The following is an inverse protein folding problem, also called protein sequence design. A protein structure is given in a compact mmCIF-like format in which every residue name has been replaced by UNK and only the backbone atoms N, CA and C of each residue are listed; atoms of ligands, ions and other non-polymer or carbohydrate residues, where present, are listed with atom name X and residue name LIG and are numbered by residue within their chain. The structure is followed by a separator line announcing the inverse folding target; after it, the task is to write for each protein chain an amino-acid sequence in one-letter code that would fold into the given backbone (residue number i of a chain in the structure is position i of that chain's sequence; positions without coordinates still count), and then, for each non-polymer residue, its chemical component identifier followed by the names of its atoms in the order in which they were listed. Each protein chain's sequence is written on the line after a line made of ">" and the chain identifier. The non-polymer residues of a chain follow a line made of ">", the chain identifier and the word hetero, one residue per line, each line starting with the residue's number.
data_IF_885102459275
#
_entry.id   IF_885102459275
#
_cell.length_a   1.000
_cell.length_b   1.000
_cell.length_c   1.000
_cell.angle_alpha   90.00
_cell.angle_beta   90.00
_cell.angle_gamma   90.00
#
_symmetry.space_group_name_H-M   'P 1'
#
loop_
_entity.id
_entity.type
_entity.pdbx_description
1 polymer ?
#
# COMPACT_ATOMS: atom_id res chain seq x y z
N UNK A 1 6.41 -16.06 41.83
CA UNK A 1 6.05 -16.10 40.15
C UNK A 1 5.45 -17.08 39.71
N UNK A 2 4.36 -17.22 39.04
CA UNK A 2 3.57 -18.61 38.74
C UNK A 2 3.85 -18.89 37.49
N UNK A 3 3.89 -20.49 37.35
CA UNK A 3 4.35 -21.14 35.99
C UNK A 3 3.44 -20.90 34.99
N UNK A 4 1.99 -20.43 34.71
CA UNK A 4 0.87 -19.78 34.08
C UNK A 4 1.02 -18.85 33.63
N UNK A 5 2.12 -17.68 34.46
CA UNK A 5 2.40 -16.08 34.08
C UNK A 5 3.43 -16.49 33.11
N UNK A 6 4.57 -17.62 33.36
CA UNK A 6 5.80 -18.11 32.40
C UNK A 6 5.62 -18.25 31.17
N UNK A 7 4.22 -19.23 31.02
CA UNK A 7 4.25 -19.76 29.93
C UNK A 7 3.31 -18.42 28.93
N UNK A 8 2.62 -18.07 29.56
CA UNK A 8 1.75 -16.74 28.91
C UNK A 8 2.49 -15.50 28.59
N UNK A 9 3.85 -15.67 28.64
CA UNK A 9 4.89 -14.84 28.57
C UNK A 9 5.57 -15.07 27.22
N UNK A 10 5.62 -16.53 27.53
CA UNK A 10 6.54 -17.22 26.55
C UNK A 10 5.81 -17.22 25.32
N UNK A 11 4.53 -17.69 25.44
CA UNK A 11 3.57 -17.61 24.33
C UNK A 11 3.35 -16.14 23.50
N UNK A 12 3.16 -15.03 24.14
CA UNK A 12 3.07 -13.68 23.53
C UNK A 12 4.34 -13.43 22.93
N UNK A 13 5.61 -13.95 23.25
CA UNK A 13 7.00 -14.00 22.29
C UNK A 13 6.82 -14.63 21.41
N UNK A 14 6.08 -16.01 21.71
CA UNK A 14 6.57 -16.79 20.34
C UNK A 14 5.15 -15.87 18.57
N UNK A 15 3.90 -15.61 19.77
CA UNK A 15 3.56 -14.36 18.12
C UNK A 15 4.15 -13.22 17.89
N UNK A 16 5.14 -12.56 18.73
CA UNK A 16 5.83 -11.45 18.79
C UNK A 16 7.16 -11.88 17.80
N UNK A 17 7.14 -13.17 17.22
CA UNK A 17 8.22 -13.02 16.09
C UNK A 17 7.33 -12.97 14.86
N UNK A 18 6.86 -11.74 15.26
CA UNK A 18 6.71 -11.00 13.91
C UNK A 18 7.00 -10.92 12.91
N UNK A 19 7.17 -11.69 11.85
CA UNK A 19 7.50 -11.65 10.29
C UNK A 19 8.70 -10.47 10.60
N UNK A 20 9.66 -10.69 10.88
CA UNK A 20 10.27 -9.42 10.55
C UNK A 20 11.09 -8.93 9.34
N UNK A 21 10.41 -7.81 8.68
CA UNK A 21 10.66 -7.18 7.50
C UNK A 21 12.20 -7.45 6.81
N UNK A 22 12.26 -8.53 5.61
CA UNK A 22 13.69 -9.24 5.38
C UNK A 22 14.36 -8.28 4.52
N UNK A 23 13.29 -7.04 4.51
CA UNK A 23 14.50 -5.79 3.84
C UNK A 23 14.19 -4.26 4.64
N UNK A 24 15.16 -3.73 4.80
CA UNK A 24 15.35 -2.54 5.43
C UNK A 24 13.43 -1.49 4.78
N UNK A 25 13.14 -1.02 5.26
CA UNK A 25 11.75 0.32 5.29
C UNK A 25 12.06 0.54 3.93
N UNK A 26 11.46 0.16 3.05
CA UNK A 26 11.78 0.69 1.25
C UNK A 26 10.41 1.52 0.78
N UNK A 27 10.76 2.64 0.44
CA UNK A 27 9.54 2.83 0.01
C UNK A 27 8.93 2.51 -1.48
N UNK A 28 7.01 2.60 -1.32
CA UNK A 28 7.02 2.15 -2.72
C UNK A 28 5.99 2.97 -3.21
N UNK A 29 5.79 3.66 -4.85
CA UNK A 29 4.83 4.03 -5.02
C UNK A 29 3.68 3.31 -6.39
N UNK A 30 2.53 3.46 -6.06
CA UNK A 30 1.82 3.24 -6.95
C UNK A 30 0.66 3.80 -7.71
N UNK A 31 0.87 3.95 -8.73
CA UNK A 31 0.07 4.59 -9.63
C UNK A 31 -1.05 3.84 -10.30
N UNK A 32 -2.21 4.36 -10.09
CA UNK A 32 -3.86 3.82 -10.50
C UNK A 32 -4.07 4.42 -10.99
N UNK A 33 -5.06 4.31 -12.52
CA UNK A 33 -6.52 4.94 -13.03
C UNK A 33 -7.50 3.78 -12.96
N UNK A 34 -8.36 4.65 -12.74
CA UNK A 34 -9.90 3.71 -12.27
C UNK A 34 -10.92 4.29 -13.22
N UNK A 35 -11.50 3.90 -13.68
CA UNK A 35 -12.85 4.14 -14.72
C UNK A 35 -13.72 4.48 -13.74
N UNK A 36 -13.97 4.09 -12.91
CA UNK A 36 -15.43 4.55 -11.72
C UNK A 36 -14.73 5.29 -10.35
N UNK A 37 -15.17 5.71 -9.28
CA UNK A 37 -15.26 6.04 -8.09
C UNK A 37 -15.56 5.54 -6.85
N UNK A 38 -14.31 5.49 -6.03
CA UNK A 38 -14.26 4.66 -5.02
C UNK A 38 -13.68 5.21 -3.50
N UNK A 39 -13.49 6.57 -3.64
CA UNK A 39 -13.48 7.25 -2.74
C UNK A 39 -14.02 8.45 -2.31
N UNK A 40 -14.12 9.43 -1.58
CA UNK A 40 -14.95 10.31 -1.08
C UNK A 40 -16.54 9.55 -0.48
N UNK A 41 -16.80 11.01 0.22
CA UNK A 41 -18.26 11.03 0.85
C UNK A 41 -19.88 10.09 -0.56
N UNK A 42 -20.48 9.67 0.00
CA UNK A 42 -21.30 8.99 -0.72
C UNK A 42 -20.79 8.03 -1.55
N UNK A 43 -19.95 7.22 -1.50
CA UNK A 43 -18.86 6.08 -1.79
C UNK A 43 -19.21 4.65 -0.66
N UNK A 44 -20.00 3.97 -1.88
CA UNK A 44 -20.29 2.85 -0.77
C UNK A 44 -19.49 1.43 -1.33
N UNK A 45 -19.01 1.54 -2.17
CA UNK A 45 -17.67 0.53 -2.52
C UNK A 45 -16.62 0.05 -2.14
N UNK A 46 -16.15 -0.74 -1.80
CA UNK A 46 -14.33 -0.84 -0.97
C UNK A 46 -13.67 -0.95 -2.43
N UNK A 47 -12.51 0.18 -2.49
CA UNK A 47 -11.40 -0.27 -3.49
C UNK A 47 -10.64 -1.69 -3.07
N UNK A 48 -11.22 -2.49 -3.73
CA UNK A 48 -10.32 -3.49 -3.73
C UNK A 48 -8.62 -4.00 -4.11
N UNK A 49 -8.56 -3.26 -5.01
CA UNK A 49 -7.18 -2.90 -5.34
C UNK A 49 -6.34 -2.43 -4.51
N UNK A 50 -6.52 -0.95 -4.62
CA UNK A 50 -5.79 -0.27 -3.85
C UNK A 50 -5.62 -0.96 -2.16
N UNK A 51 -6.44 -1.81 -1.54
CA UNK A 51 -6.47 -2.78 -0.19
C UNK A 51 -5.25 -3.56 -1.03
N UNK A 52 -5.63 -4.37 -1.81
CA UNK A 52 -4.66 -5.36 -2.01
C UNK A 52 -3.38 -5.01 -2.31
N UNK A 53 -2.77 -3.55 -3.45
CA UNK A 53 -1.88 -3.43 -3.91
C UNK A 53 -0.73 -2.94 -2.70
N UNK A 54 -1.84 -2.68 -1.53
CA UNK A 54 -1.09 -2.01 -0.22
C UNK A 54 -0.63 -2.99 1.08
N UNK A 55 -1.46 -4.54 0.64
CA UNK A 55 -1.17 -5.30 1.28
C UNK A 55 -0.55 -6.74 1.29
N UNK A 56 0.17 -6.47 -0.26
CA UNK A 56 1.15 -7.61 -0.52
C UNK A 56 2.79 -6.72 -0.38
N UNK A 57 2.69 -5.70 -0.75
CA UNK A 57 4.20 -5.05 -0.57
C UNK A 57 4.68 -5.06 1.07
N UNK A 58 3.42 -4.63 2.07
CA UNK A 58 3.70 -4.14 3.62
C UNK A 58 4.27 -6.02 4.11
N UNK A 59 3.42 -7.06 3.09
CA UNK A 59 4.01 -8.34 3.62
C UNK A 59 5.47 -8.77 3.54
N UNK A 60 6.32 -7.86 2.49
CA UNK A 60 7.57 -7.85 2.14
C UNK A 60 8.37 -6.95 2.96
N UNK A 61 7.85 -6.00 3.25
CA UNK A 61 8.33 -4.87 4.05
C UNK A 61 8.91 -3.63 3.64
N UNK A 62 8.05 -3.36 2.64
CA UNK A 62 7.63 -2.40 1.68
C UNK A 62 6.22 -1.34 2.63
N UNK A 63 6.66 -0.75 3.77
CA UNK A 63 5.59 0.09 4.23
C UNK A 63 5.32 1.14 4.16
N UNK A 64 6.49 1.73 3.67
CA UNK A 64 6.25 3.38 3.00
C UNK A 64 5.21 3.28 1.52
N UNK A 65 4.25 2.99 1.53
CA UNK A 65 3.09 3.12 0.52
C UNK A 65 2.88 4.04 -0.06
N UNK A 66 2.83 4.76 -1.10
CA UNK A 66 2.19 6.06 -1.63
C UNK A 66 1.27 5.92 -2.94
N UNK A 67 0.13 6.00 -2.39
CA UNK A 67 -0.67 5.47 -3.86
C UNK A 67 -1.31 6.97 -4.19
N UNK A 68 -1.34 6.62 -5.42
CA UNK A 68 -1.59 7.97 -6.41
C UNK A 68 -2.93 7.52 -7.42
N UNK A 69 -4.48 7.60 -6.97
CA UNK A 69 -5.24 6.69 -7.46
C UNK A 69 -5.94 7.96 -8.37
N UNK A 70 -5.72 7.88 -9.91
CA UNK A 70 -6.98 8.72 -10.76
C UNK A 70 -7.94 7.79 -11.02
N UNK A 71 -8.91 8.47 -10.83
CA UNK A 71 -10.43 7.71 -10.64
C UNK A 71 -11.56 9.02 -11.59
N UNK A 72 -12.48 7.73 -11.72
CA UNK A 72 -13.55 8.54 -12.48
C UNK A 72 -13.37 8.67 -14.11
N UNK A 73 -12.58 7.99 -14.43
CA UNK A 73 -12.23 8.39 -15.90
C UNK A 73 -13.26 7.85 -16.90
N UNK A 74 -14.04 7.57 -16.75
CA UNK A 74 -14.90 7.35 -17.44
C UNK A 74 -15.93 8.73 -17.29
N UNK A 75 -15.94 9.40 -16.33
CA UNK A 75 -16.74 11.08 -16.60
C UNK A 75 -15.78 11.85 -17.07
N UNK A 76 -15.00 11.81 -17.31
CA UNK A 76 -13.83 12.57 -18.05
C UNK A 76 -13.46 12.81 -19.46
N UNK A 77 -13.33 13.92 -19.99
CA UNK A 77 -13.73 14.09 -21.45
C UNK A 77 -12.34 13.75 -22.14
N UNK A 78 -11.98 13.31 -23.44
CA UNK A 78 -11.25 13.52 -23.53
C UNK A 78 -10.00 14.46 -23.35
N UNK A 79 -10.22 15.63 -23.56
CA UNK A 79 -9.32 16.87 -23.53
C UNK A 79 -8.89 16.72 -21.76
N UNK A 80 -9.56 16.20 -21.15
CA UNK A 80 -9.37 16.33 -19.70
C UNK A 80 -8.40 15.40 -19.34
N UNK A 81 -8.29 14.13 -19.88
CA UNK A 81 -7.20 12.32 -19.72
C UNK A 81 -6.38 12.96 -20.75
N UNK A 82 -6.58 14.00 -21.46
CA UNK A 82 -5.03 13.79 -22.20
C UNK A 82 -4.07 15.59 -21.31
N UNK A 83 -4.69 16.25 -20.54
CA UNK A 83 -4.19 16.68 -19.67
C UNK A 83 -3.83 16.20 -18.46
N UNK A 84 -4.16 15.24 -18.35
CA UNK A 84 -3.72 14.25 -16.93
C UNK A 84 -1.79 13.56 -17.11
N UNK A 85 -1.02 14.63 -16.68
CA UNK A 85 0.32 13.96 -16.68
C UNK A 85 0.22 12.86 -15.75
N UNK A 86 1.19 11.51 -15.95
CA UNK A 86 1.08 10.87 -14.74
C UNK A 86 2.25 11.82 -13.62
N UNK A 87 1.99 10.98 -12.46
CA UNK A 87 2.66 11.41 -11.44
C UNK A 87 4.08 10.74 -11.46
N UNK A 88 5.08 12.14 -11.75
CA UNK A 88 6.64 11.93 -11.83
C UNK A 88 7.15 10.27 -11.11
N UNK A 89 6.73 10.46 -9.69
CA UNK A 89 6.96 9.54 -8.71
C UNK A 89 6.73 7.88 -9.46
N UNK A 90 6.20 7.75 -10.48
CA UNK A 90 5.94 6.50 -11.98
C UNK A 90 7.45 6.41 -11.86
N UNK A 91 8.12 7.26 -11.72
CA UNK A 91 9.81 6.90 -11.98
C UNK A 91 10.55 6.10 -10.98
N UNK A 92 10.94 4.95 -11.27
CA UNK A 92 11.56 4.25 -9.95
C UNK A 92 12.71 5.18 -10.13
N UNK A 93 13.67 5.50 -8.79
CA UNK A 93 14.46 6.20 -8.60
C UNK A 93 15.80 5.15 -8.75
N UNK A 94 16.46 4.97 -9.95
CA UNK A 94 17.41 3.74 -9.80
C UNK A 94 18.25 3.98 -8.74
N UNK A 95 18.27 2.81 -8.17
CA UNK A 95 18.96 2.38 -6.47
C UNK A 95 20.33 2.11 -7.34
N UNK A 96 21.36 3.18 -7.19
CA UNK A 96 22.61 2.87 -7.34
C UNK A 96 23.19 2.09 -6.08
N UNK A 97 23.15 1.12 -5.86
CA UNK A 97 23.70 0.21 -4.68
C UNK A 97 25.54 0.88 -5.22
N UNK A 98 25.59 1.35 -4.25
CA UNK A 98 27.73 1.72 -3.74
C UNK A 98 27.87 1.12 -2.20
#
# INVERSE_FOLDING_TARGET
>A
MNDVMWLLSRMRSATANERQPVHPPSAANISSIRTGIFAGEGTNQPDSTVAYLTAVPNCIGLTSIRVLPLQGTTFLSAATLSKIRPHPSARSVPRSYR
#
